data_IF_091748913955
#
_entry.id   IF_091748913955
#
_cell.length_a   1.000
_cell.length_b   1.000
_cell.length_c   1.000
_cell.angle_alpha   90.00
_cell.angle_beta   90.00
_cell.angle_gamma   90.00
#
_symmetry.space_group_name_H-M   'P 1'
#
loop_
_entity.id
_entity.type
_entity.pdbx_description
1 polymer ?
#
# COMPACT_ATOMS: atom_id res chain seq x y z
N UNK A 1 6.40 35.90 21.08
CA UNK A 1 5.36 35.74 20.38
C UNK A 1 5.89 35.10 19.03
N UNK A 2 7.20 35.88 18.81
CA UNK A 2 7.57 35.03 17.12
C UNK A 2 7.88 33.07 17.60
N UNK A 3 9.05 32.98 18.57
CA UNK A 3 8.96 31.69 18.91
C UNK A 3 8.18 30.77 19.10
N UNK A 4 6.97 30.83 19.48
CA UNK A 4 5.97 30.12 20.05
C UNK A 4 5.27 30.07 18.23
N UNK A 5 5.13 30.91 17.43
CA UNK A 5 4.73 30.70 16.10
C UNK A 5 5.97 29.44 15.86
N UNK A 6 7.56 30.07 15.43
CA UNK A 6 8.10 29.25 14.89
C UNK A 6 7.75 27.66 15.75
N UNK A 7 7.66 27.74 16.99
CA UNK A 7 7.49 25.75 17.65
C UNK A 7 6.46 25.48 16.91
N UNK A 8 5.31 25.91 17.06
CA UNK A 8 3.59 25.74 16.38
C UNK A 8 3.99 24.67 15.47
N UNK A 9 4.54 25.74 14.10
CA UNK A 9 5.13 25.48 12.64
C UNK A 9 5.99 24.17 12.50
N UNK A 10 7.06 23.86 13.79
CA UNK A 10 8.15 22.56 13.17
C UNK A 10 7.11 21.48 14.09
N UNK A 11 6.07 21.96 15.44
CA UNK A 11 5.57 20.24 15.57
C UNK A 11 4.55 20.05 14.83
N UNK A 12 3.76 20.94 13.78
CA UNK A 12 3.29 20.76 12.66
C UNK A 12 3.96 19.69 11.60
N UNK A 13 4.98 20.56 11.10
CA UNK A 13 6.02 19.53 10.18
C UNK A 13 5.99 18.61 10.70
N UNK A 14 6.83 18.37 11.62
CA UNK A 14 6.97 16.56 12.65
C UNK A 14 5.65 15.82 12.16
N UNK A 15 4.91 16.23 12.58
CA UNK A 15 3.57 15.61 12.75
C UNK A 15 3.18 15.15 11.00
N UNK A 16 3.22 15.95 10.33
CA UNK A 16 3.44 15.80 9.00
C UNK A 16 3.83 14.82 8.20
N UNK A 17 4.97 14.81 8.63
CA UNK A 17 6.57 13.67 8.50
C UNK A 17 6.54 12.20 8.69
N UNK A 18 5.73 12.72 9.73
CA UNK A 18 5.36 11.46 9.88
C UNK A 18 4.50 10.55 9.78
N UNK A 19 2.86 11.62 9.92
CA UNK A 19 1.82 10.94 9.33
C UNK A 19 2.23 10.15 7.36
N UNK A 20 2.86 11.28 6.96
CA UNK A 20 3.12 10.53 5.79
C UNK A 20 4.72 9.38 5.38
N UNK A 21 5.36 9.13 6.58
CA UNK A 21 6.10 8.19 6.50
C UNK A 21 5.37 6.66 6.70
N UNK A 22 4.30 6.95 7.74
CA UNK A 22 3.33 5.55 7.99
C UNK A 22 2.32 5.77 6.66
N UNK A 23 2.43 6.69 6.14
CA UNK A 23 1.28 6.43 4.93
C UNK A 23 2.34 6.05 3.05
N UNK A 24 3.34 6.11 3.62
CA UNK A 24 4.72 5.58 2.92
C UNK A 24 4.78 4.47 3.03
N UNK A 25 5.01 3.92 4.23
CA UNK A 25 5.26 2.22 4.46
C UNK A 25 4.06 1.54 4.18
N UNK A 26 3.07 1.86 4.79
CA UNK A 26 1.59 1.37 4.63
C UNK A 26 1.67 1.14 3.37
N UNK A 27 1.95 2.24 1.84
CA UNK A 27 1.99 1.99 0.84
C UNK A 27 3.04 1.02 0.07
N UNK A 28 4.16 0.88 0.49
CA UNK A 28 4.99 0.20 0.28
C UNK A 28 4.94 -1.33 0.57
N UNK A 29 4.55 -1.87 1.74
CA UNK A 29 3.74 -2.96 1.90
C UNK A 29 2.67 -3.49 1.28
N UNK A 30 1.79 -2.65 0.48
CA UNK A 30 0.87 -3.28 -0.11
C UNK A 30 1.04 -3.10 -1.16
N UNK A 31 2.66 -2.29 -2.17
CA UNK A 31 2.46 -2.33 -3.60
C UNK A 31 2.22 -3.49 -3.81
N UNK A 32 3.36 -4.50 -3.64
CA UNK A 32 3.74 -5.45 -4.21
C UNK A 32 2.39 -6.72 -4.63
N UNK A 33 1.78 -6.53 -3.58
CA UNK A 33 0.43 -7.26 -3.14
C UNK A 33 -0.60 -6.76 -4.37
N UNK A 34 -0.65 -5.52 -4.78
CA UNK A 34 -1.37 -4.81 -5.17
C UNK A 34 -1.44 -4.83 -6.79
N UNK A 35 -0.10 -4.56 -7.13
CA UNK A 35 1.01 -5.05 -8.79
C UNK A 35 0.64 -6.35 -8.71
N UNK A 36 1.04 -7.37 -8.02
CA UNK A 36 0.41 -8.70 -8.54
C UNK A 36 -1.15 -9.09 -9.00
N UNK A 37 -2.31 -8.33 -8.02
CA UNK A 37 -3.39 -8.51 -8.42
C UNK A 37 -3.67 -7.94 -9.55
N UNK A 38 -3.11 -6.74 -9.45
CA UNK A 38 -3.21 -6.22 -11.29
C UNK A 38 -3.36 -6.79 -12.21
N UNK A 39 -1.69 -7.46 -11.99
CA UNK A 39 -1.24 -8.47 -12.91
C UNK A 39 -2.01 -9.53 -13.60
N UNK A 40 -2.90 -10.10 -12.07
CA UNK A 40 -3.50 -11.58 -12.68
C UNK A 40 -5.02 -10.84 -13.02
N UNK A 41 -5.06 -9.80 -12.94
CA UNK A 41 -6.43 -9.23 -13.50
C UNK A 41 -6.24 -9.09 -14.99
N UNK A 42 -5.10 -8.16 -15.66
CA UNK A 42 -5.13 -8.19 -16.71
C UNK A 42 -4.57 -9.15 -17.71
N UNK A 43 -4.25 -10.35 -17.11
CA UNK A 43 -3.90 -11.45 -17.81
C UNK A 43 -5.23 -12.74 -17.66
N UNK A 44 -6.25 -12.01 -16.71
CA UNK A 44 -7.48 -12.77 -16.63
C UNK A 44 -8.06 -12.11 -17.84
N UNK A 45 -8.35 -11.09 -18.05
CA UNK A 45 -9.15 -10.18 -19.13
C UNK A 45 -8.07 -10.40 -20.78
N UNK A 46 -6.54 -10.39 -20.29
CA UNK A 46 -6.51 -10.76 -21.77
C UNK A 46 -6.63 -12.44 -22.50
N UNK A 47 -6.77 -13.11 -21.20
CA UNK A 47 -7.68 -14.43 -22.03
C UNK A 47 -9.14 -14.62 -22.23
N UNK A 48 -10.13 -13.81 -22.45
CA UNK A 48 -11.69 -13.49 -22.66
C UNK A 48 -12.39 -13.19 -21.38
N UNK A 49 -11.67 -13.52 -19.72
CA UNK A 49 -12.79 -13.32 -19.08
C UNK A 49 -13.45 -12.42 -18.90
N UNK A 50 -14.11 -12.23 -18.27
CA UNK A 50 -15.14 -10.90 -18.19
C UNK A 50 -14.62 -9.81 -17.23
N UNK A 51 -14.56 -8.16 -17.00
CA UNK A 51 -14.37 -7.95 -16.53
C UNK A 51 -14.55 -7.58 -15.09
N UNK A 52 -15.97 -7.73 -14.61
CA UNK A 52 -16.27 -8.41 -13.63
C UNK A 52 -15.44 -9.40 -12.99
N UNK A 53 -14.65 -10.65 -13.55
CA UNK A 53 -14.92 -11.47 -12.95
C UNK A 53 -13.12 -11.42 -12.72
N UNK A 54 -12.64 -11.14 -13.93
CA UNK A 54 -10.99 -10.89 -13.69
C UNK A 54 -10.88 -9.60 -12.49
N UNK A 55 -11.81 -8.56 -12.62
CA UNK A 55 -11.56 -7.81 -11.33
C UNK A 55 -11.30 -8.76 -9.92
N UNK A 56 -12.75 -9.78 -9.78
CA UNK A 56 -12.30 -10.71 -8.16
C UNK A 56 -11.24 -11.51 -8.12
N UNK A 57 -10.75 -11.95 -9.50
CA UNK A 57 -9.80 -12.89 -9.54
C UNK A 57 -8.15 -11.76 -9.23
N UNK A 58 -8.10 -10.75 -9.73
CA UNK A 58 -7.19 -10.15 -9.19
C UNK A 58 -6.89 -9.42 -7.68
N UNK A 59 -8.30 -8.84 -7.32
CA UNK A 59 -8.85 -9.05 -5.85
C UNK A 59 -8.55 -10.19 -4.76
N UNK A 60 -8.89 -11.21 -5.63
CA UNK A 60 -8.12 -12.49 -4.74
C UNK A 60 -6.70 -12.53 -4.75
N UNK A 61 -6.38 -12.76 -5.86
CA UNK A 61 -4.64 -13.16 -5.87
C UNK A 61 -4.32 -12.01 -4.54
N UNK A 62 -4.61 -10.68 -4.55
CA UNK A 62 -3.65 -9.88 -3.90
C UNK A 62 -4.33 -10.03 -2.46
N UNK A 63 -5.23 -10.91 -2.26
CA UNK A 63 -5.74 -10.96 -0.56
C UNK A 63 -4.81 -12.45 -0.66
N UNK A 64 -4.86 -13.44 -0.96
CA UNK A 64 -4.12 -14.70 -1.29
C UNK A 64 -2.53 -14.13 -1.09
N UNK A 65 -2.01 -13.30 -1.79
CA UNK A 65 -0.30 -13.21 -1.63
C UNK A 65 -0.31 -12.26 -0.21
N UNK A 66 -1.33 -11.59 0.21
CA UNK A 66 -1.51 -10.59 1.51
C UNK A 66 -1.44 -11.57 2.47
N UNK A 67 -2.09 -12.94 2.82
CA UNK A 67 -1.79 -13.86 3.79
C UNK A 67 -0.83 -14.65 3.60
N UNK A 68 -0.28 -14.85 2.47
CA UNK A 68 1.60 -16.43 2.30
C UNK A 68 2.37 -15.07 2.27
N UNK A 69 2.17 -14.12 2.03
CA UNK A 69 3.70 -13.19 1.67
C UNK A 69 3.57 -11.78 2.29
N UNK A 70 2.58 -11.35 3.45
CA UNK A 70 2.06 -10.38 4.19
C UNK A 70 3.07 -10.92 5.66
N UNK A 71 3.13 -11.36 5.78
CA UNK A 71 3.92 -11.79 7.47
C UNK A 71 5.01 -11.71 6.91
N UNK A 72 5.84 -12.50 6.24
CA UNK A 72 7.27 -12.27 5.67
C UNK A 72 7.86 -10.98 5.53
N UNK A 73 7.22 -9.89 4.87
CA UNK A 73 8.29 -9.09 4.72
C UNK A 73 7.96 -7.44 5.46
N UNK A 74 7.25 -7.90 6.45
CA UNK A 74 7.06 -6.84 7.93
C UNK A 74 8.55 -7.24 9.13
N UNK A 75 8.73 -8.69 9.04
CA UNK A 75 9.92 -8.88 9.97
C UNK A 75 11.43 -8.69 9.53
N UNK A 76 11.44 -7.96 8.15
CA UNK A 76 12.72 -7.25 7.22
C UNK A 76 13.02 -5.81 7.63
N UNK A 77 11.79 -5.44 8.16
CA UNK A 77 12.16 -3.77 8.24
C UNK A 77 11.85 -3.43 9.52
N UNK A 78 12.38 -4.38 10.80
CA UNK A 78 13.29 -3.99 12.24
C UNK A 78 14.39 -4.01 12.48
#
# INVERSE_FOLDING_TARGET
MEALIVAVAGLVVIVLLEAGYWIALCLMRWAPSLALGALTAWLAFRHGVESMEALALGAFATLLMRRFVGPRFVDHAE
#
